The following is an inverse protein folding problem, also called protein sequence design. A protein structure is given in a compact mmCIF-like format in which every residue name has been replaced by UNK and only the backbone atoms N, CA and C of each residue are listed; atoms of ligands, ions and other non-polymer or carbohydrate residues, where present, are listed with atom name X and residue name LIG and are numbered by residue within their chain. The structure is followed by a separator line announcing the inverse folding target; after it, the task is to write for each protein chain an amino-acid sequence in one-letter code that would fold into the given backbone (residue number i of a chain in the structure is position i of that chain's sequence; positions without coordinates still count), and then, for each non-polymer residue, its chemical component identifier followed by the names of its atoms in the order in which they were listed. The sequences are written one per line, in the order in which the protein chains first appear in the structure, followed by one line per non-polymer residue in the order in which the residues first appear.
data_IF_725432032240
#
_entry.id   IF_725432032240
#
_cell.length_a   1.000
_cell.length_b   1.000
_cell.length_c   1.000
_cell.angle_alpha   90.00
_cell.angle_beta   90.00
_cell.angle_gamma   90.00
#
_symmetry.space_group_name_H-M   'P 1'
#
loop_
_entity.id
_entity.type
_entity.pdbx_description
1 polymer ?
#
# COMPACT_ATOMS: atom_id res chain seq x y z
N UNK A 1 29.98 -5.26 -12.01
CA UNK A 1 29.09 -3.86 -12.03
C UNK A 1 29.40 -2.60 -11.21
N UNK A 2 28.88 -1.98 -11.78
CA UNK A 2 29.39 -0.49 -10.81
C UNK A 2 27.62 -0.83 -9.98
N UNK A 3 27.81 -0.58 -9.12
CA UNK A 3 27.27 -0.42 -7.95
C UNK A 3 26.60 1.26 -8.56
N UNK A 4 24.93 1.22 -8.79
CA UNK A 4 24.69 2.48 -9.02
C UNK A 4 23.99 3.13 -7.36
N UNK A 5 24.30 4.36 -8.13
CA UNK A 5 24.40 5.45 -6.08
C UNK A 5 22.43 5.34 -6.15
N UNK A 6 22.27 4.77 -5.14
CA UNK A 6 21.03 5.14 -4.68
C UNK A 6 20.20 6.52 -4.63
N UNK A 7 19.15 7.00 -5.09
CA UNK A 7 18.19 8.06 -4.03
C UNK A 7 17.04 7.47 -3.80
N UNK A 8 17.08 8.21 -2.50
CA UNK A 8 15.52 8.02 -2.06
C UNK A 8 14.66 9.10 -2.29
N UNK A 9 13.65 9.53 -2.30
CA UNK A 9 12.91 10.12 -2.61
C UNK A 9 11.46 10.27 -2.10
N UNK A 10 11.68 10.57 -0.50
CA UNK A 10 10.61 10.14 0.33
C UNK A 10 9.55 11.71 0.43
N UNK A 11 8.54 11.25 0.34
CA UNK A 11 7.46 12.39 0.73
C UNK A 11 7.22 12.34 2.12
N UNK A 12 6.70 13.41 2.71
CA UNK A 12 6.59 13.51 4.24
C UNK A 12 5.36 13.01 4.46
N UNK A 13 4.50 12.05 3.58
CA UNK A 13 3.27 11.38 4.08
C UNK A 13 4.34 9.67 4.54
N UNK A 14 5.16 9.55 4.08
CA UNK A 14 5.90 8.51 4.25
C UNK A 14 7.26 8.88 5.00
N UNK A 15 7.26 10.05 5.32
CA UNK A 15 8.84 10.01 5.80
C UNK A 15 9.42 9.41 6.98
N UNK A 16 8.60 8.89 8.22
CA UNK A 16 9.53 8.07 9.11
C UNK A 16 9.89 6.60 8.31
N UNK A 17 9.31 5.64 8.16
CA UNK A 17 9.35 4.85 7.21
C UNK A 17 10.70 5.18 5.94
N UNK A 18 10.64 5.83 5.46
CA UNK A 18 11.82 6.41 4.40
C UNK A 18 13.38 6.48 5.47
N UNK A 19 12.91 7.20 6.19
CA UNK A 19 14.22 6.95 7.11
C UNK A 19 14.83 5.87 8.24
N UNK A 20 13.64 5.03 8.63
CA UNK A 20 14.00 3.78 8.72
C UNK A 20 14.83 2.53 7.82
N UNK A 21 14.18 2.79 6.47
CA UNK A 21 15.27 2.18 5.22
C UNK A 21 16.46 2.69 5.43
N UNK A 22 16.51 4.14 5.10
CA UNK A 22 17.84 4.63 4.72
C UNK A 22 19.24 3.87 5.88
N UNK A 23 18.71 4.08 7.84
CA UNK A 23 19.10 3.12 8.86
C UNK A 23 19.83 2.18 8.52
N UNK A 24 18.58 0.91 7.95
CA UNK A 24 19.14 -0.09 7.20
C UNK A 24 19.37 -0.61 6.40
N UNK A 25 19.76 0.45 5.29
CA UNK A 25 20.61 0.22 4.09
C UNK A 25 21.80 0.57 4.82
N UNK A 26 22.40 1.57 5.21
CA UNK A 26 23.42 1.99 5.88
C UNK A 26 24.11 0.77 6.63
N UNK A 27 23.29 0.16 7.50
CA UNK A 27 23.56 -0.94 8.13
C UNK A 27 24.28 -2.25 7.61
N UNK A 28 23.36 -2.26 6.62
CA UNK A 28 23.58 -3.65 5.14
C UNK A 28 24.84 -3.58 4.60
N UNK A 29 24.94 -2.30 4.06
CA UNK A 29 26.08 -1.83 3.21
C UNK A 29 27.62 -1.71 4.22
N UNK A 30 26.85 -1.49 5.54
CA UNK A 30 28.47 -1.24 6.35
C UNK A 30 28.97 0.64 5.75
N UNK A 31 28.11 1.15 5.68
CA UNK A 31 28.73 3.04 4.89
C UNK A 31 27.88 3.76 6.12
N UNK A 32 28.53 4.77 6.92
CA UNK A 32 28.82 5.31 8.26
C UNK A 32 28.87 7.39 7.44
N UNK A 33 28.83 7.20 6.13
CA UNK A 33 29.32 8.59 6.04
C UNK A 33 28.32 8.91 4.83
N UNK A 34 26.88 8.03 4.73
CA UNK A 34 26.91 8.31 3.46
C UNK A 34 25.15 8.21 3.61
N UNK A 35 24.27 9.32 2.89
CA UNK A 35 22.80 10.06 2.64
C UNK A 35 22.29 9.34 1.47
N UNK A 36 21.43 8.57 1.89
CA UNK A 36 20.64 8.36 0.26
C UNK A 36 19.36 9.08 0.42
N UNK A 37 18.50 10.06 1.40
CA UNK A 37 17.05 10.25 0.85
C UNK A 37 18.16 11.62 0.57
N UNK A 38 17.68 12.09 -0.20
CA UNK A 38 17.44 13.10 -1.41
C UNK A 38 16.56 14.28 -0.78
N UNK A 39 16.73 15.35 -0.70
CA UNK A 39 15.90 16.56 -0.34
C UNK A 39 14.98 16.78 -1.84
N UNK A 40 14.13 16.94 -1.02
CA UNK A 40 13.01 17.46 -1.71
C UNK A 40 11.91 18.43 -1.47
N UNK A 41 11.22 19.30 -1.84
CA UNK A 41 9.86 20.04 -1.49
C UNK A 41 8.87 19.74 -1.83
N UNK A 42 7.85 19.94 -1.20
CA UNK A 42 6.52 19.69 -1.99
C UNK A 42 6.06 20.56 -1.12
N UNK A 43 5.43 21.35 -2.16
CA UNK A 43 4.45 22.83 -2.43
C UNK A 43 3.40 22.71 -2.42
N UNK A 44 1.93 23.55 -1.79
CA UNK A 44 0.88 23.36 -2.33
C UNK A 44 0.69 24.68 -2.49
N UNK A 45 -0.20 25.25 -3.41
CA UNK A 45 -0.90 26.91 -3.81
C UNK A 45 -2.12 26.95 -3.08
N UNK A 46 -2.12 28.25 -2.61
CA UNK A 46 -3.51 28.34 -1.53
C UNK A 46 -4.91 27.79 -2.58
N UNK A 47 -4.54 27.44 -4.42
CA UNK A 47 -5.86 26.94 -4.71
C UNK A 47 -5.33 25.46 -5.11
N UNK A 48 -4.82 24.62 -4.40
CA UNK A 48 -4.94 22.98 -3.68
C UNK A 48 -3.48 22.18 -5.29
N UNK A 49 -3.36 23.54 -6.31
CA UNK A 49 -1.88 23.01 -6.98
C UNK A 49 -0.83 22.64 -6.47
N UNK A 50 -0.31 21.42 -6.70
CA UNK A 50 1.40 21.55 -6.38
C UNK A 50 2.71 21.31 -7.35
N UNK A 51 3.54 21.58 -6.26
CA UNK A 51 4.74 21.44 -7.06
C UNK A 51 5.82 20.84 -6.28
N UNK A 52 6.32 19.59 -7.18
CA UNK A 52 7.94 19.02 -6.35
C UNK A 52 8.98 20.10 -6.75
N UNK A 53 9.78 19.89 -5.87
CA UNK A 53 11.19 20.54 -6.54
C UNK A 53 12.29 19.03 -5.91
N UNK A 54 13.53 18.42 -6.11
CA UNK A 54 14.25 17.91 -6.25
C UNK A 54 15.55 18.70 -6.18
N UNK A 55 15.92 19.02 -5.19
CA UNK A 55 17.23 20.26 -4.52
C UNK A 55 18.58 19.28 -4.88
N UNK A 56 18.70 18.18 -4.60
CA UNK A 56 20.13 16.91 -4.76
C UNK A 56 20.00 16.64 -6.22
N UNK A 57 21.32 16.62 -6.66
CA UNK A 57 21.66 15.63 -8.01
C UNK A 57 21.03 13.98 -7.97
N UNK A 58 20.30 13.82 -8.84
CA UNK A 58 20.08 12.57 -8.86
C UNK A 58 20.28 11.56 -10.33
N UNK A 59 21.29 12.60 -11.09
CA UNK A 59 21.79 12.30 -12.23
C UNK A 59 22.06 10.67 -12.29
N UNK A 60 22.00 9.84 -13.51
CA UNK A 60 22.11 8.49 -13.05
C UNK A 60 21.98 7.29 -12.09
N UNK A 61 21.40 7.76 -11.33
CA UNK A 61 20.79 6.79 -9.76
C UNK A 61 19.67 6.17 -10.00
N UNK A 62 19.72 5.64 -9.44
CA UNK A 62 18.80 4.57 -9.20
C UNK A 62 17.83 5.02 -8.08
N UNK A 63 16.30 5.32 -8.21
CA UNK A 63 15.54 6.20 -7.82
C UNK A 63 14.58 5.69 -7.01
N UNK A 64 14.62 5.81 -5.73
CA UNK A 64 13.19 4.62 -4.98
C UNK A 64 12.01 6.38 -4.68
N UNK A 65 10.98 6.14 -5.23
CA UNK A 65 9.97 7.30 -4.79
C UNK A 65 9.25 6.69 -3.44
N UNK A 66 9.53 7.00 -2.69
CA UNK A 66 8.72 6.88 -1.31
C UNK A 66 7.39 7.93 -1.24
N UNK A 67 5.96 7.13 -1.08
CA UNK A 67 4.86 7.56 -0.95
C UNK A 67 3.89 6.74 -0.58
N UNK A 68 2.99 6.98 1.11
CA UNK A 68 1.81 6.46 1.47
C UNK A 68 0.46 7.21 0.77
N UNK A 69 0.00 6.53 -0.23
CA UNK A 69 -1.48 7.49 -0.52
C UNK A 69 -2.44 7.09 0.55
N UNK A 70 -2.46 5.91 1.02
CA UNK A 70 -3.40 6.06 2.66
C UNK A 70 -3.16 6.78 3.59
N UNK A 71 -2.43 7.69 3.38
CA UNK A 71 -2.41 8.60 4.70
C UNK A 71 -3.13 9.63 4.92
N UNK A 72 -3.71 9.89 5.54
CA UNK A 72 -4.81 11.17 5.94
C UNK A 72 -4.29 11.98 7.10
N UNK A 73 -2.88 11.92 7.35
CA UNK A 73 -2.57 13.18 8.41
C UNK A 73 -1.07 13.90 7.88
N UNK A 74 -1.87 14.39 6.60
CA UNK A 74 -1.01 15.23 5.87
C UNK A 74 -2.00 16.89 5.65
N UNK A 75 -2.48 17.72 5.84
CA UNK A 75 -2.66 18.87 5.47
C UNK A 75 -2.36 19.99 4.95
N UNK A 76 -2.73 20.90 4.33
CA UNK A 76 -2.37 22.11 3.87
C UNK A 76 -3.43 23.16 3.74
N UNK A 77 -3.29 24.55 3.81
CA UNK A 77 -4.37 25.20 3.81
C UNK A 77 -4.51 25.76 2.00
N UNK A 78 -6.29 25.42 2.23
CA UNK A 78 -6.41 25.80 0.43
C UNK A 78 -7.98 26.89 0.82
N UNK A 79 -7.66 27.70 0.12
CA UNK A 79 -8.73 29.05 0.14
C UNK A 79 -9.10 29.50 1.58
N UNK A 80 -8.20 29.15 2.83
CA UNK A 80 -8.61 29.93 3.80
C UNK A 80 -8.33 28.87 4.75
N UNK A 81 -8.91 27.19 4.20
CA UNK A 81 -9.41 26.32 4.89
C UNK A 81 -8.24 25.50 5.30
N UNK A 82 -8.27 24.08 5.96
CA UNK A 82 -7.24 23.48 6.02
C UNK A 82 -7.96 22.46 5.26
N UNK A 83 -7.30 21.59 4.58
CA UNK A 83 -7.49 20.43 3.73
C UNK A 83 -6.49 19.18 4.21
N UNK A 84 -7.36 18.23 4.26
CA UNK A 84 -6.62 16.73 4.34
C UNK A 84 -6.21 16.50 2.85
N UNK A 85 -5.39 15.49 2.62
CA UNK A 85 -4.37 15.19 1.49
C UNK A 85 -4.64 13.98 1.37
N UNK A 86 -5.97 13.59 0.10
CA UNK A 86 -6.34 12.82 0.06
C UNK A 86 -5.36 11.97 -1.44
N UNK A 87 -6.05 10.24 -1.44
CA UNK A 87 -5.03 9.22 -2.41
C UNK A 87 -4.89 9.86 -3.75
N UNK A 88 -5.94 10.97 -4.56
CA UNK A 88 -5.66 11.22 -5.55
C UNK A 88 -4.40 12.39 -5.91
N UNK A 89 -4.56 13.19 -4.22
CA UNK A 89 -3.30 14.17 -4.73
C UNK A 89 -1.88 13.32 -4.25
N UNK A 90 -2.20 12.46 -3.72
CA UNK A 90 -0.57 11.98 -2.99
C UNK A 90 -0.42 10.81 -4.28
N UNK A 91 -1.05 10.68 -5.18
CA UNK A 91 -0.72 9.69 -6.29
C UNK A 91 -0.44 10.84 -7.60
N UNK A 92 -0.90 12.05 -7.58
CA UNK A 92 -0.38 12.96 -8.64
C UNK A 92 1.09 13.61 -7.78
N UNK A 93 1.31 13.80 -6.61
CA UNK A 93 3.10 14.29 -6.36
C UNK A 93 3.68 12.93 -6.47
N UNK A 94 3.32 11.42 -6.85
CA UNK A 94 4.14 10.65 -7.70
C UNK A 94 4.79 11.14 -8.74
N UNK A 95 3.75 11.03 -9.76
CA UNK A 95 3.75 11.59 -10.98
C UNK A 95 4.48 13.25 -10.84
N UNK A 96 4.60 14.00 -10.42
CA UNK A 96 5.42 15.48 -10.05
C UNK A 96 6.37 15.02 -9.84
N UNK A 97 7.18 14.08 -8.30
CA UNK A 97 8.45 13.63 -8.60
C UNK A 97 9.15 12.90 -9.90
N UNK A 98 8.32 11.86 -10.48
CA UNK A 98 8.58 11.71 -11.90
C UNK A 98 9.13 12.45 -12.71
N UNK A 99 7.96 13.58 -12.95
CA UNK A 99 8.25 14.69 -14.24
C UNK A 99 9.46 15.74 -13.40
N UNK A 100 9.90 15.89 -11.97
CA UNK A 100 11.16 16.35 -11.91
C UNK A 100 12.39 15.89 -11.89
N UNK A 101 12.37 14.51 -12.06
CA UNK A 101 13.31 13.86 -12.58
C UNK A 101 13.84 14.24 -13.72
N UNK A 102 13.30 14.98 -14.59
CA UNK A 102 14.18 15.08 -16.11
C UNK A 102 13.97 13.90 -16.92
N UNK A 103 13.99 13.03 -16.81
CA UNK A 103 14.58 11.65 -17.44
C UNK A 103 16.28 11.12 -17.31
N UNK A 104 16.46 11.51 -15.94
CA UNK A 104 17.82 11.81 -15.84
C UNK A 104 18.14 10.68 -14.74
N UNK A 105 17.25 10.26 -14.05
CA UNK A 105 17.55 8.98 -13.53
C UNK A 105 17.90 7.34 -14.10
N UNK A 106 18.71 6.29 -13.94
CA UNK A 106 18.86 5.32 -14.35
C UNK A 106 17.49 4.63 -14.24
N UNK A 107 17.17 4.27 -13.47
CA UNK A 107 15.75 3.46 -12.74
C UNK A 107 14.42 4.67 -11.73
N UNK A 108 13.65 4.25 -12.30
CA UNK A 108 12.70 4.95 -11.18
C UNK A 108 11.74 3.60 -10.32
N UNK A 109 11.62 3.29 -9.37
CA UNK A 109 10.78 2.51 -8.34
C UNK A 109 9.81 3.45 -7.78
N UNK A 110 8.81 3.15 -7.45
CA UNK A 110 7.84 3.43 -7.12
C UNK A 110 7.26 2.26 -5.65
N UNK A 111 7.23 3.27 -4.34
CA UNK A 111 7.48 2.66 -3.47
C UNK A 111 5.70 2.91 -2.88
N UNK A 112 4.82 1.69 -2.70
CA UNK A 112 3.52 2.23 -2.46
C UNK A 112 2.90 1.22 -1.66
N UNK A 113 2.86 1.23 -0.49
CA UNK A 113 2.43 0.32 0.63
C UNK A 113 0.89 0.17 0.57
N UNK A 114 0.39 0.92 0.43
CA UNK A 114 -1.31 0.82 -0.02
C UNK A 114 -1.12 1.06 -1.43
N UNK A 115 -1.86 0.14 -2.65
CA UNK A 115 -1.20 0.15 -3.97
C UNK A 115 -2.75 1.20 -4.22
N UNK A 116 -2.48 2.12 -4.89
CA UNK A 116 -3.31 3.14 -5.13
C UNK A 116 -4.29 2.47 -5.85
N UNK A 117 -5.87 2.82 -5.51
CA UNK A 117 -7.20 2.25 -6.44
C UNK A 117 -7.44 1.09 -6.40
N UNK A 118 -6.47 0.18 -5.51
CA UNK A 118 -6.15 -1.44 -5.80
C UNK A 118 -7.76 -2.19 -5.46
N UNK A 119 -8.55 -1.53 -4.76
CA UNK A 119 -9.97 -2.37 -4.95
C UNK A 119 -10.91 -2.24 -6.47
N UNK A 120 -10.25 -1.24 -7.25
CA UNK A 120 -10.74 -0.83 -8.60
C UNK A 120 -9.67 -1.90 -9.66
N UNK A 121 -9.42 -2.88 -9.45
CA UNK A 121 -8.54 -3.89 -9.91
C UNK A 121 -9.09 -4.68 -11.14
N UNK A 122 -10.28 -4.80 -10.89
CA UNK A 122 -11.18 -5.50 -12.18
C UNK A 122 -12.66 -4.45 -12.26
N UNK A 123 -13.14 -4.75 -13.49
CA UNK A 123 -14.21 -4.06 -14.54
C UNK A 123 -15.64 -4.86 -14.42
N UNK A 124 -16.62 -4.75 -13.58
CA UNK A 124 -18.07 -5.27 -13.73
C UNK A 124 -19.13 -4.28 -14.57
N UNK A 125 -19.35 -4.83 -16.06
CA UNK A 125 -19.87 -3.76 -16.71
C UNK A 125 -19.43 -1.93 -17.14
N UNK A 126 -20.03 -1.32 -16.96
CA UNK A 126 -19.74 0.12 -17.50
C UNK A 126 -18.90 1.13 -15.90
N UNK A 127 -17.65 0.54 -15.72
CA UNK A 127 -17.28 0.53 -14.36
C UNK A 127 -15.87 1.65 -14.72
N UNK A 128 -15.64 2.17 -13.87
CA UNK A 128 -14.04 2.43 -14.30
C UNK A 128 -12.97 1.31 -13.60
N UNK A 129 -11.93 1.29 -14.32
CA UNK A 129 -10.81 0.51 -13.40
C UNK A 129 -9.57 1.28 -13.47
N UNK A 130 -9.37 2.09 -12.37
CA UNK A 130 -8.59 3.23 -11.97
C UNK A 130 -7.07 2.64 -11.44
N UNK A 131 -6.64 1.61 -11.27
CA UNK A 131 -5.88 0.87 -11.01
C UNK A 131 -4.64 0.52 -11.83
N UNK A 132 -5.95 -0.60 -12.46
CA UNK A 132 -4.84 -0.95 -14.00
C UNK A 132 -4.48 0.66 -14.83
N UNK A 133 -5.27 1.65 -15.00
CA UNK A 133 -4.96 2.68 -15.41
C UNK A 133 -3.65 3.28 -14.80
N UNK A 134 -3.97 3.71 -13.43
CA UNK A 134 -2.74 4.40 -12.86
C UNK A 134 -1.61 4.02 -13.38
N UNK A 135 -1.25 2.44 -13.06
CA UNK A 135 -0.24 1.55 -13.54
C UNK A 135 0.10 1.76 -14.32
N UNK A 136 -0.18 1.85 -15.49
CA UNK A 136 -0.36 1.93 -17.13
C UNK A 136 0.50 3.44 -17.14
N UNK A 137 -0.23 4.51 -16.60
CA UNK A 137 -0.16 5.66 -16.41
C UNK A 137 1.45 5.89 -15.94
N UNK A 138 1.71 5.26 -14.56
CA UNK A 138 3.39 5.53 -14.02
C UNK A 138 4.24 4.19 -15.20
N UNK A 139 4.04 3.51 -15.79
CA UNK A 139 4.52 2.64 -16.62
C UNK A 139 5.17 3.60 -17.52
N UNK A 140 4.24 4.52 -18.59
CA UNK A 140 4.21 5.26 -19.10
C UNK A 140 5.04 6.83 -18.95
N UNK A 141 5.13 6.97 -17.88
CA UNK A 141 6.02 7.57 -17.14
C UNK A 141 7.58 7.33 -16.82
N UNK A 142 7.79 6.35 -17.57
CA UNK A 142 8.90 5.67 -17.41
C UNK A 142 9.20 4.88 -16.30
N UNK A 143 8.49 4.45 -15.12
CA UNK A 143 8.70 3.66 -13.80
C UNK A 143 8.87 1.91 -14.27
N UNK A 144 9.95 2.00 -13.64
CA UNK A 144 10.36 0.68 -13.88
C UNK A 144 9.92 -0.63 -13.24
N UNK A 145 9.79 -0.37 -11.93
CA UNK A 145 9.10 -0.69 -11.08
C UNK A 145 8.70 -0.76 -9.85
N UNK A 146 7.26 -1.51 -9.86
CA UNK A 146 6.44 -1.02 -8.65
C UNK A 146 6.41 -2.02 -7.29
N UNK A 147 6.96 -1.40 -6.02
CA UNK A 147 6.78 -1.91 -4.88
C UNK A 147 5.40 -1.70 -3.95
N UNK A 148 4.43 -2.61 -3.17
CA UNK A 148 3.40 -2.54 -2.57
C UNK A 148 3.16 -3.61 -1.25
N UNK A 149 3.06 -3.48 -0.17
CA UNK A 149 2.40 -4.47 0.38
C UNK A 149 1.11 -4.98 0.37
N UNK A 150 1.01 -6.14 0.53
CA UNK A 150 -0.39 -6.96 0.22
C UNK A 150 -1.70 -6.23 -0.29
N UNK A 151 -1.53 -6.44 -1.64
CA UNK A 151 -1.99 -5.61 -2.78
C UNK A 151 -3.61 -6.78 -2.49
N UNK A 152 -4.91 -5.62 -2.60
CA UNK A 152 -5.59 -6.56 -3.00
C UNK A 152 -6.13 -7.43 -4.01
N UNK A 153 -5.96 -7.66 -4.50
CA UNK A 153 -5.69 -8.12 -6.17
C UNK A 153 -4.31 -8.48 -6.90
N UNK A 154 -3.71 -9.45 -6.53
CA UNK A 154 -1.64 -9.27 -7.02
C UNK A 154 -2.25 -9.41 -8.37
N UNK A 155 -3.42 -10.40 -9.29
CA UNK A 155 -3.28 -9.98 -10.27
C UNK A 155 -3.84 -9.20 -10.85
N UNK A 156 -3.65 -7.96 -10.56
CA UNK A 156 -3.23 -6.25 -11.06
C UNK A 156 -2.14 -6.35 -12.06
N UNK A 157 -1.04 -6.75 -12.25
CA UNK A 157 0.13 -6.90 -12.82
C UNK A 157 -0.45 -7.29 -14.05
N UNK A 158 -0.96 -7.82 -14.21
CA UNK A 158 -1.87 -8.64 -15.63
C UNK A 158 -2.02 -7.16 -16.61
N UNK A 159 -2.37 -5.91 -16.06
CA UNK A 159 -2.37 -4.63 -16.56
C UNK A 159 -1.62 -3.95 -17.34
N UNK A 160 -0.08 -4.37 -16.62
CA UNK A 160 1.09 -3.91 -16.99
C UNK A 160 2.07 -5.10 -17.47
N UNK A 161 2.28 -5.61 -18.39
CA UNK A 161 3.12 -7.03 -18.80
C UNK A 161 4.81 -6.43 -18.56
N UNK A 162 5.59 -5.08 -18.92
CA UNK A 162 6.61 -4.69 -18.77
C UNK A 162 6.88 -4.03 -17.91
N UNK A 163 5.91 -4.24 -16.72
CA UNK A 163 6.35 -2.90 -15.47
C UNK A 163 6.60 -4.20 -14.37
N UNK A 164 7.90 -3.93 -13.92
CA UNK A 164 8.13 -5.05 -12.59
C UNK A 164 7.33 -4.77 -11.46
N UNK A 165 6.43 -6.15 -11.04
CA UNK A 165 5.50 -5.38 -9.57
C UNK A 165 5.90 -6.41 -8.44
N UNK A 166 6.60 -5.78 -7.14
CA UNK A 166 6.67 -6.79 -6.07
C UNK A 166 6.07 -6.51 -5.32
N UNK A 167 4.52 -7.47 -5.20
CA UNK A 167 3.82 -7.64 -4.06
C UNK A 167 4.34 -8.20 -2.77
N UNK A 168 4.89 -7.57 -1.51
CA UNK A 168 5.44 -7.98 -0.22
C UNK A 168 4.27 -8.43 0.61
N UNK A 169 4.76 -9.54 1.25
CA UNK A 169 3.53 -10.27 1.80
C UNK A 169 4.11 -9.58 3.47
N UNK A 170 3.79 -9.18 4.51
CA UNK A 170 4.34 -8.85 5.81
C UNK A 170 3.86 -9.57 6.82
N UNK A 171 3.34 -10.85 6.44
CA UNK A 171 2.57 -11.69 7.54
C UNK A 171 3.51 -12.60 8.46
N UNK A 172 4.81 -12.84 7.76
CA UNK A 172 5.82 -13.40 8.83
C UNK A 172 6.26 -12.38 9.82
N UNK A 173 6.73 -11.00 9.04
CA UNK A 173 6.85 -9.73 10.19
C UNK A 173 5.76 -9.24 11.25
N UNK A 174 4.70 -9.94 10.42
CA UNK A 174 3.58 -9.17 11.42
C UNK A 174 2.73 -10.61 12.95
N UNK A 175 3.09 -11.91 12.49
CA UNK A 175 3.49 -12.86 13.19
C UNK A 175 4.52 -13.00 13.92
N UNK A 176 5.82 -12.82 13.71
CA UNK A 176 6.86 -12.77 14.49
C UNK A 176 6.89 -11.43 15.69
N UNK A 177 6.25 -10.14 15.10
CA UNK A 177 5.77 -9.37 16.06
C UNK A 177 4.66 -10.05 17.29
N UNK A 178 3.59 -10.14 16.86
CA UNK A 178 2.72 -10.81 17.73
C UNK A 178 3.30 -12.16 18.81
N UNK A 179 3.98 -12.55 18.39
CA UNK A 179 4.69 -13.66 19.00
C UNK A 179 5.82 -13.27 20.03
N UNK A 180 6.46 -11.78 20.41
CA UNK A 180 6.80 -11.39 20.70
C UNK A 180 6.06 -10.13 21.57
N UNK A 181 4.65 -9.81 21.63
CA UNK A 181 4.55 -9.38 21.86
C UNK A 181 3.33 -9.80 23.02
N UNK A 182 2.96 -11.28 22.97
CA UNK A 182 2.02 -11.98 23.40
C UNK A 182 1.88 -13.59 22.65
N UNK A 183 2.78 -14.40 23.11
CA UNK A 183 2.82 -15.81 22.27
C UNK A 183 1.29 -16.54 22.54
N UNK A 184 0.57 -16.10 23.93
CA UNK A 184 -0.80 -16.58 24.06
C UNK A 184 -1.90 -16.68 23.35
N UNK A 185 -1.95 -15.73 22.41
CA UNK A 185 -2.34 -15.21 21.68
C UNK A 185 -2.77 -16.43 20.44
N UNK A 186 -1.36 -17.55 20.17
CA UNK A 186 -1.50 -18.60 19.51
C UNK A 186 -2.22 -19.95 20.26
N UNK A 187 -2.13 -19.67 21.50
CA UNK A 187 -2.94 -20.95 22.25
C UNK A 187 -4.07 -21.08 21.71
N UNK A 188 -4.58 -22.47 21.05
CA UNK A 188 -6.11 -22.66 20.83
C UNK A 188 -6.61 -21.58 19.83
N UNK A 189 -5.95 -21.17 18.59
CA UNK A 189 -5.93 -19.94 17.96
C UNK A 189 -7.05 -20.64 17.25
N UNK A 190 -7.92 -19.44 16.15
CA UNK A 190 -8.66 -19.67 15.09
C UNK A 190 -8.51 -18.46 13.59
N UNK A 191 -8.16 -18.70 13.27
CA UNK A 191 -8.27 -17.70 12.01
C UNK A 191 -9.29 -17.29 11.44
N UNK A 192 -10.03 -16.20 11.46
CA UNK A 192 -10.78 -16.15 10.91
C UNK A 192 -10.86 -14.82 9.53
N UNK A 193 -11.26 -15.34 8.15
CA UNK A 193 -12.01 -14.63 7.24
C UNK A 193 -12.94 -13.62 7.33
N UNK A 194 -12.95 -12.30 7.22
CA UNK A 194 -14.44 -11.84 7.02
C UNK A 194 -15.16 -11.70 5.64
N UNK A 195 -14.44 -12.13 5.07
CA UNK A 195 -15.60 -12.79 3.46
C UNK A 195 -14.61 -13.63 2.68
N UNK A 196 -15.18 -13.98 1.30
CA UNK A 196 -14.56 -15.02 0.74
C UNK A 196 -13.33 -14.29 -0.02
N UNK A 197 -13.16 -13.08 -0.50
CA UNK A 197 -12.19 -12.08 -0.83
C UNK A 197 -10.99 -12.54 -0.19
N UNK A 198 -10.92 -12.05 1.66
CA UNK A 198 -9.85 -12.44 1.74
C UNK A 198 -9.32 -14.26 2.00
N UNK A 199 -10.02 -14.67 1.69
CA UNK A 199 -10.05 -16.04 2.41
C UNK A 199 -8.54 -17.27 2.05
N UNK A 200 -8.08 -16.41 1.09
CA UNK A 200 -6.28 -17.33 0.91
C UNK A 200 -5.26 -16.59 1.64
N UNK A 201 -5.82 -15.42 2.37
CA UNK A 201 -4.90 -14.43 3.06
C UNK A 201 -4.98 -15.61 3.91
N UNK A 202 -6.40 -14.96 4.78
CA UNK A 202 -6.82 -16.00 6.23
C UNK A 202 -6.02 -17.39 6.14
N UNK A 203 -6.09 -18.31 5.04
CA UNK A 203 -5.20 -19.58 5.14
C UNK A 203 -3.74 -19.98 5.20
N UNK A 204 -3.47 -18.54 4.26
CA UNK A 204 -1.83 -18.36 4.77
C UNK A 204 -1.45 -18.35 6.19
N UNK A 205 -2.08 -17.27 7.12
CA UNK A 205 -1.73 -17.15 8.40
C UNK A 205 -2.24 -18.22 9.10
N UNK A 206 -3.07 -18.94 8.84
CA UNK A 206 -3.45 -20.31 9.47
C UNK A 206 -2.64 -21.27 9.39
N UNK A 207 -1.62 -21.57 7.90
CA UNK A 207 -0.85 -22.33 7.85
C UNK A 207 0.09 -22.23 8.25
N UNK A 208 0.76 -20.72 8.59
CA UNK A 208 1.75 -20.59 9.15
C UNK A 208 1.93 -20.67 10.92
N UNK A 209 0.54 -20.42 11.72
CA UNK A 209 0.78 -20.49 12.72
C UNK A 209 0.10 -21.86 13.22
N UNK A 210 -0.38 -22.95 12.09
CA UNK A 210 -0.54 -24.17 12.34
C UNK A 210 -2.54 -24.57 13.06
N UNK A 211 -3.22 -23.62 13.14
CA UNK A 211 -4.68 -23.79 13.26
C UNK A 211 -5.94 -23.56 12.15
N UNK A 212 -7.05 -24.09 12.45
CA UNK A 212 -8.10 -23.92 11.54
C UNK A 212 -8.52 -22.88 11.13
N UNK A 213 -8.91 -22.87 9.71
CA UNK A 213 -9.72 -21.07 9.27
C UNK A 213 -11.25 -21.35 9.25
N UNK A 214 -12.04 -20.10 9.57
CA UNK A 214 -13.39 -19.80 9.31
C UNK A 214 -13.38 -18.85 8.39
N UNK A 215 -14.73 -19.05 7.66
CA UNK A 215 -15.30 -17.74 6.86
C UNK A 215 -16.05 -16.92 7.08
N UNK A 216 -16.71 -15.45 7.45
CA UNK A 216 -18.02 -14.85 7.37
C UNK A 216 -18.61 -15.28 6.01
N UNK A 217 -19.62 -15.73 5.33
CA UNK A 217 -20.37 -15.81 4.44
C UNK A 217 -21.35 -14.25 4.73
N UNK A 218 -21.25 -12.92 3.72
CA UNK A 218 -22.10 -12.17 3.84
C UNK A 218 -23.10 -12.64 2.57
N UNK A 219 -24.32 -12.86 2.83
CA UNK A 219 -25.78 -12.75 2.14
C UNK A 219 -26.14 -11.42 1.43
N UNK A 220 -26.20 -11.34 0.32
CA UNK A 220 -26.83 -9.88 0.17
C UNK A 220 -28.14 -9.98 -0.33
N UNK A 221 -29.08 -9.08 0.11
CA UNK A 221 -30.84 -8.79 -0.59
C UNK A 221 -30.09 -8.89 -2.16
N UNK A 222 -30.24 -9.92 -3.29
CA UNK A 222 -30.32 -9.52 -4.27
C UNK A 222 -31.77 -8.24 -5.30
N UNK A 223 -32.61 -8.30 -4.00
CA UNK A 223 -34.31 -7.90 -4.66
C UNK A 223 -33.69 -6.74 -4.14
N UNK A 224 -33.04 -5.93 -3.55
CA UNK A 224 -32.44 -4.34 -2.87
C UNK A 224 -31.49 -3.78 -3.81
N UNK A 225 -31.40 -2.73 -4.04
CA UNK A 225 -30.38 -1.48 -4.31
C UNK A 225 -30.44 -0.80 -3.59
N UNK A 226 -29.62 -0.51 -2.72
CA UNK A 226 -29.65 0.90 -1.40
C UNK A 226 -27.95 1.67 -1.49
N UNK A 227 -27.97 3.12 -2.05
CA UNK A 227 -26.89 3.79 -2.72
C UNK A 227 -25.83 2.73 -3.60
N UNK A 228 -26.53 2.07 -5.03
CA UNK A 228 -25.98 1.83 -5.63
C UNK A 228 -25.77 0.11 -5.53
N UNK A 229 -25.70 -0.52 -4.21
CA UNK A 229 -25.22 -1.84 -3.52
C UNK A 229 -26.42 -2.37 -2.84
N UNK A 230 -26.44 -4.01 -3.08
CA UNK A 230 -27.31 -4.94 -2.54
C UNK A 230 -27.18 -5.04 -1.27
N UNK A 231 -27.88 -4.74 0.33
CA UNK A 231 -27.35 -4.48 1.43
C UNK A 231 -27.58 -6.13 1.94
N UNK A 232 -26.39 -6.19 2.96
CA UNK A 232 -26.01 -7.56 3.96
C UNK A 232 -27.03 -7.39 4.36
N UNK A 233 -27.78 -8.49 4.24
CA UNK A 233 -28.81 -9.21 5.33
C UNK A 233 -28.63 -10.31 6.10
N UNK A 234 -27.28 -10.76 5.95
CA UNK A 234 -26.75 -12.13 7.19
C UNK A 234 -25.91 -12.14 6.63
N UNK A 235 -24.79 -11.90 7.85
CA UNK A 235 -23.56 -12.87 8.38
C UNK A 235 -23.78 -13.95 8.54
N UNK A 236 -23.30 -15.27 8.21
CA UNK A 236 -22.99 -16.78 8.51
C UNK A 236 -21.93 -17.02 8.52
N UNK A 237 -21.39 -17.61 9.60
CA UNK A 237 -20.20 -18.23 10.03
C UNK A 237 -20.27 -19.59 9.39
N UNK A 238 -19.07 -19.97 9.13
CA UNK A 238 -18.34 -21.53 8.76
C UNK A 238 -17.55 -21.61 8.66
N UNK A 239 -17.11 -22.79 9.61
CA UNK A 239 -15.87 -22.83 10.43
C UNK A 239 -15.96 -23.88 11.49
N UNK A 240 -14.85 -24.22 11.94
CA UNK A 240 -14.83 -24.84 13.61
C UNK A 240 -15.06 -23.59 14.37
N UNK A 241 -15.70 -24.20 15.51
CA UNK A 241 -16.52 -23.20 17.03
C UNK A 241 -15.53 -22.55 17.56
N UNK A 242 -15.92 -21.24 17.49
CA UNK A 242 -15.38 -20.26 18.55
C UNK A 242 -15.22 -20.15 19.47
N UNK A 243 -15.93 -20.66 19.88
CA UNK A 243 -15.99 -20.66 21.60
C UNK A 243 -14.80 -21.16 22.50
N UNK A 244 -14.47 -20.34 23.07
CA UNK A 244 -13.22 -20.42 23.91
C UNK A 244 -11.59 -20.50 23.08
N UNK A 245 -12.09 -19.79 22.07
CA UNK A 245 -10.38 -19.62 21.02
C UNK A 245 -10.45 -18.56 21.17
N UNK A 246 -8.56 -18.26 20.83
CA UNK A 246 -8.30 -16.94 20.48
C UNK A 246 -8.71 -16.51 19.03
N UNK A 247 -9.38 -15.62 18.36
CA UNK A 247 -9.86 -15.95 17.20
C UNK A 247 -8.94 -14.59 16.25
N UNK A 248 -8.44 -14.62 15.36
CA UNK A 248 -7.69 -13.68 14.47
C UNK A 248 -8.20 -13.39 13.51
N UNK A 249 -8.49 -12.09 12.97
CA UNK A 249 -9.46 -11.57 12.08
C UNK A 249 -8.54 -11.57 10.87
N UNK A 250 -8.32 -11.56 9.69
CA UNK A 250 -7.42 -11.43 8.81
C UNK A 250 -7.91 -10.33 7.57
N UNK A 251 -7.42 -9.74 7.30
CA UNK A 251 -8.02 -8.95 6.11
C UNK A 251 -6.86 -7.98 5.42
N UNK A 252 -6.93 -7.71 4.42
CA UNK A 252 -6.03 -6.45 3.35
C UNK A 252 -5.74 -4.87 3.81
N UNK A 253 -7.00 -4.50 4.76
CA UNK A 253 -7.40 -3.22 4.82
C UNK A 253 -8.23 -3.21 6.05
N UNK A 254 -7.47 -2.32 7.19
CA UNK A 254 -8.52 -2.33 8.35
C UNK A 254 -8.90 -0.53 8.35
N UNK A 255 -10.46 -0.62 8.42
CA UNK A 255 -11.22 0.91 8.65
C UNK A 255 -11.66 0.91 10.68
N UNK A 256 -10.89 2.10 10.55
CA UNK A 256 -11.26 2.12 12.26
C UNK A 256 -12.72 3.47 11.94
N UNK A 257 -13.74 3.34 11.68
CA UNK A 257 -14.65 3.79 11.98
C UNK A 257 -14.59 4.54 13.94
N UNK A 258 -14.54 6.04 13.67
CA UNK A 258 -14.43 6.95 14.91
C UNK A 258 -16.25 7.25 14.82
N UNK A 259 -16.49 6.74 16.32
CA UNK A 259 -17.72 6.96 16.10
C UNK A 259 -18.37 8.86 16.66
#
# INVERSE_FOLDING_TARGET
MTKNDLALLVLDNFKEFGQKVEQNLLKIRKESDKHYITRLSAVRFANGEGKIVINDSIRDKDIYIFCDVGNYGITYNCHGKEHEMMPDEHFQDIKRIISATCGHSSKLTVIMPLLYEGRQHRRKGRESLDCAIALQELERLGVTNILTFDAHDPNVINATPNLSFDNIYPTNTIIQQMVKDDSSIFENALVVSPDFGAMERARYYAEIIGCDVGVFYKRRDLSKVVNGKNPIVAHTYMGSDVKDKNVLIVDDIFWRFSN
#
